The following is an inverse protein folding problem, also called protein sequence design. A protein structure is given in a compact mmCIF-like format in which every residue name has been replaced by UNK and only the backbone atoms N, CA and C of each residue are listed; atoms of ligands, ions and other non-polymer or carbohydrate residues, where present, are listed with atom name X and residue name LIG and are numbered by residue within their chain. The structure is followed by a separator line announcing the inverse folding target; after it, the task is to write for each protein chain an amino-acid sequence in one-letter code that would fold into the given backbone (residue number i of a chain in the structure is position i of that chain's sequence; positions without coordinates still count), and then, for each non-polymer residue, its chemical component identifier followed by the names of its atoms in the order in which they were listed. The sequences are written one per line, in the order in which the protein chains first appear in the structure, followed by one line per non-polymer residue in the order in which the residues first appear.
data_IF_081954094076
#
_entry.id   IF_081954094076
#
_cell.length_a   1.000
_cell.length_b   1.000
_cell.length_c   1.000
_cell.angle_alpha   90.00
_cell.angle_beta   90.00
_cell.angle_gamma   90.00
#
_symmetry.space_group_name_H-M   'P 1'
#
loop_
_entity.id
_entity.type
_entity.pdbx_description
1 polymer ?
#
# COMPACT_ATOMS: atom_id res chain seq x y z
N UNK A 1 -50.97 6.40 -32.91
CA UNK A 1 -51.29 4.96 -32.77
C UNK A 1 -50.46 4.18 -32.46
N UNK A 2 -50.38 2.88 -32.20
CA UNK A 2 -49.46 2.42 -31.31
C UNK A 2 -48.71 1.23 -31.71
N UNK A 3 -47.87 0.58 -31.00
CA UNK A 3 -48.25 -0.76 -30.31
C UNK A 3 -46.55 -0.67 -29.84
N UNK A 4 -45.74 -0.80 -28.88
CA UNK A 4 -46.09 -2.12 -27.78
C UNK A 4 -45.32 -3.21 -28.26
N UNK A 5 -44.16 -3.43 -28.52
CA UNK A 5 -44.27 -5.04 -27.52
C UNK A 5 -43.19 -5.28 -26.75
N UNK A 6 -43.47 -5.72 -25.50
CA UNK A 6 -42.14 -6.34 -24.12
C UNK A 6 -41.48 -7.44 -25.27
N UNK A 7 -40.48 -8.06 -25.02
CA UNK A 7 -40.36 -9.36 -24.47
C UNK A 7 -39.21 -8.96 -22.95
N UNK A 8 -39.12 -9.78 -21.97
CA UNK A 8 -39.02 -10.44 -21.06
C UNK A 8 -39.32 -11.81 -21.12
N UNK A 9 -38.30 -12.53 -20.12
CA UNK A 9 -37.87 -13.65 -19.95
C UNK A 9 -36.34 -13.90 -20.53
N UNK A 10 -35.82 -14.96 -19.29
CA UNK A 10 -34.67 -15.51 -19.77
C UNK A 10 -33.61 -15.87 -18.35
N UNK A 11 -34.17 -15.79 -17.26
CA UNK A 11 -33.41 -15.78 -16.10
C UNK A 11 -34.33 -16.83 -15.08
N UNK A 12 -33.60 -17.93 -14.63
CA UNK A 12 -34.47 -18.91 -13.98
C UNK A 12 -34.22 -20.27 -15.19
N UNK A 13 -33.80 -21.32 -14.62
CA UNK A 13 -33.97 -22.80 -14.86
C UNK A 13 -32.12 -22.97 -14.57
N UNK A 14 -31.78 -23.72 -13.65
CA UNK A 14 -31.03 -25.09 -13.64
C UNK A 14 -30.35 -24.96 -11.93
N UNK A 15 -30.91 -25.03 -11.18
CA UNK A 15 -30.97 -25.83 -9.94
C UNK A 15 -31.93 -27.17 -9.84
N UNK A 16 -32.02 -28.20 -9.32
CA UNK A 16 -32.64 -29.48 -9.25
C UNK A 16 -32.06 -31.34 -9.79
N UNK A 17 -31.75 -31.51 -9.08
CA UNK A 17 -31.73 -33.22 -8.77
C UNK A 17 -30.17 -33.94 -9.69
N UNK A 18 -29.59 -34.48 -8.75
CA UNK A 18 -30.54 -35.90 -8.50
C UNK A 18 -29.76 -36.37 -6.72
N UNK A 19 -30.04 -36.65 -5.65
CA UNK A 19 -29.89 -37.95 -4.93
C UNK A 19 -30.46 -38.86 -5.25
N UNK A 20 -30.20 -40.32 -4.73
CA UNK A 20 -30.48 -41.69 -4.11
C UNK A 20 -29.72 -42.18 -5.78
N UNK A 21 -29.34 -43.45 -5.52
CA UNK A 21 -29.62 -44.52 -4.57
C UNK A 21 -28.14 -45.35 -4.26
N UNK A 22 -28.00 -46.06 -3.60
CA UNK A 22 -28.47 -46.94 -2.49
C UNK A 22 -28.12 -48.11 -1.99
N UNK A 23 -27.65 -48.52 -1.00
CA UNK A 23 -27.90 -50.43 -1.01
C UNK A 23 -26.75 -50.74 -0.50
N UNK A 24 -26.54 -51.24 0.83
CA UNK A 24 -25.98 -52.76 0.94
C UNK A 24 -24.97 -53.12 1.60
N UNK A 25 -24.84 -53.34 2.75
CA UNK A 25 -24.28 -54.38 3.53
C UNK A 25 -23.25 -55.26 3.22
N UNK A 26 -22.62 -55.86 4.09
CA UNK A 26 -22.31 -56.27 5.30
C UNK A 26 -20.92 -56.42 5.83
N UNK A 27 -21.27 -56.45 7.34
CA UNK A 27 -20.04 -56.97 8.31
C UNK A 27 -18.98 -57.97 8.32
N UNK A 28 -17.92 -57.55 8.84
CA UNK A 28 -16.61 -58.49 9.09
C UNK A 28 -16.16 -57.99 10.43
N UNK A 29 -16.43 -58.27 11.61
CA UNK A 29 -15.37 -57.74 12.15
C UNK A 29 -14.01 -59.13 12.67
N UNK A 30 -12.65 -58.25 12.95
CA UNK A 30 -11.95 -59.04 13.37
C UNK A 30 -11.06 -57.93 14.27
N UNK A 31 -10.76 -58.35 15.43
CA UNK A 31 -10.00 -58.12 16.48
C UNK A 31 -8.35 -57.43 16.30
N UNK A 32 -8.00 -56.20 17.12
CA UNK A 32 -6.92 -55.60 17.18
C UNK A 32 -5.89 -57.16 17.11
N UNK A 33 -4.41 -56.21 17.54
CA UNK A 33 -3.51 -55.94 18.68
C UNK A 33 -3.35 -54.31 19.08
N UNK A 34 -2.94 -53.85 20.04
CA UNK A 34 -2.21 -52.87 20.53
C UNK A 34 -0.89 -53.01 20.81
N UNK A 35 -0.05 -52.18 19.80
CA UNK A 35 1.30 -52.49 19.65
C UNK A 35 1.74 -50.78 20.11
N UNK A 36 2.00 -50.49 21.70
CA UNK A 36 2.11 -48.91 22.01
C UNK A 36 3.79 -48.92 21.87
N UNK A 37 3.83 -47.96 20.69
CA UNK A 37 5.48 -47.61 20.87
C UNK A 37 5.74 -46.59 21.87
N UNK A 38 6.58 -46.72 22.54
CA UNK A 38 7.16 -45.83 23.05
C UNK A 38 8.45 -44.73 22.78
N UNK A 39 7.77 -43.49 22.69
CA UNK A 39 8.19 -42.46 21.92
C UNK A 39 9.55 -42.39 23.18
N UNK A 40 10.63 -42.71 22.94
CA UNK A 40 11.84 -41.63 23.34
C UNK A 40 12.03 -40.40 22.97
N UNK A 41 11.47 -39.81 24.18
CA UNK A 41 11.90 -38.26 23.85
C UNK A 41 13.65 -38.03 24.29
N UNK A 42 14.37 -37.85 23.28
CA UNK A 42 15.48 -37.71 23.57
C UNK A 42 15.62 -36.24 23.96
N UNK A 43 16.43 -35.71 24.64
CA UNK A 43 16.33 -34.01 25.03
C UNK A 43 16.93 -33.60 24.41
N UNK A 44 16.01 -32.41 23.74
CA UNK A 44 16.37 -31.36 22.58
C UNK A 44 17.34 -30.02 22.89
N UNK A 45 18.60 -30.72 22.27
CA UNK A 45 19.85 -29.55 22.45
C UNK A 45 19.76 -28.20 21.68
N UNK A 46 19.35 -27.41 22.33
CA UNK A 46 18.82 -26.01 22.46
C UNK A 46 19.64 -25.11 21.23
N UNK A 47 21.07 -25.56 20.37
CA UNK A 47 21.92 -24.67 20.15
C UNK A 47 22.11 -24.89 18.56
N UNK A 48 21.13 -25.01 17.85
CA UNK A 48 20.72 -24.86 16.60
C UNK A 48 19.20 -24.73 15.95
N UNK A 49 19.02 -23.60 16.01
CA UNK A 49 17.86 -23.19 15.68
C UNK A 49 18.59 -21.41 15.30
N UNK A 50 18.96 -21.27 13.93
CA UNK A 50 19.27 -20.19 12.59
C UNK A 50 18.44 -20.95 11.97
N UNK A 51 17.49 -20.69 10.78
CA UNK A 51 16.95 -21.40 10.54
C UNK A 51 17.53 -21.28 9.05
N UNK A 52 17.84 -22.57 8.47
CA UNK A 52 17.93 -22.59 7.25
C UNK A 52 17.15 -22.11 6.04
N UNK A 53 16.57 -21.27 6.19
CA UNK A 53 15.22 -20.57 5.23
C UNK A 53 16.22 -19.94 4.15
N UNK A 54 17.15 -19.50 4.10
CA UNK A 54 17.65 -18.77 3.24
C UNK A 54 18.41 -19.56 2.37
N UNK A 55 18.97 -21.06 2.78
CA UNK A 55 19.70 -21.53 1.52
C UNK A 55 18.05 -22.71 0.56
N UNK A 56 17.41 -23.18 1.72
CA UNK A 56 16.12 -23.62 0.43
C UNK A 56 15.31 -22.84 -0.06
N UNK A 57 15.60 -21.60 -0.16
CA UNK A 57 14.70 -20.30 -0.92
C UNK A 57 15.48 -19.58 -2.11
N UNK A 58 16.94 -19.96 -1.36
CA UNK A 58 17.60 -19.36 -2.57
C UNK A 58 17.91 -20.85 -3.77
N UNK A 59 18.07 -22.02 -3.33
CA UNK A 59 18.04 -23.50 -4.27
C UNK A 59 16.80 -23.33 -5.18
N UNK A 60 15.74 -23.07 -4.21
CA UNK A 60 14.38 -23.10 -5.31
C UNK A 60 14.26 -22.18 -6.17
N UNK A 61 15.05 -20.60 -5.81
CA UNK A 61 14.71 -19.91 -6.70
C UNK A 61 16.15 -19.72 -7.97
N UNK A 62 16.83 -20.47 -7.70
CA UNK A 62 18.03 -21.33 -8.62
C UNK A 62 17.81 -22.25 -9.98
N UNK A 63 16.99 -23.39 -9.02
CA UNK A 63 15.96 -24.43 -9.95
C UNK A 63 15.10 -23.44 -11.02
N UNK A 64 14.12 -22.91 -9.94
CA UNK A 64 12.86 -22.17 -11.11
C UNK A 64 13.50 -21.66 -11.99
N UNK A 65 14.82 -20.54 -12.04
CA UNK A 65 15.63 -19.89 -12.47
C UNK A 65 16.35 -20.68 -13.67
N UNK A 66 16.36 -22.01 -13.48
CA UNK A 66 17.39 -23.13 -14.31
C UNK A 66 16.32 -23.32 -15.13
N UNK A 67 15.16 -23.59 -14.83
CA UNK A 67 13.76 -24.76 -15.38
C UNK A 67 13.11 -23.53 -16.19
N UNK A 68 13.03 -22.21 -15.96
CA UNK A 68 12.47 -21.03 -16.46
C UNK A 68 13.17 -20.23 -17.94
N UNK A 69 14.43 -20.66 -17.98
CA UNK A 69 14.93 -19.96 -19.29
C UNK A 69 15.50 -18.33 -18.72
N UNK A 70 16.04 -17.79 -19.54
CA UNK A 70 16.34 -16.23 -19.09
C UNK A 70 15.59 -15.51 -19.07
N UNK A 71 13.96 -15.85 -19.04
CA UNK A 71 13.10 -14.83 -18.67
C UNK A 71 13.44 -14.44 -17.10
N UNK A 72 12.53 -15.62 -16.55
CA UNK A 72 12.33 -15.80 -15.01
C UNK A 72 13.87 -15.57 -14.38
N UNK A 73 14.87 -15.42 -14.64
CA UNK A 73 15.96 -15.02 -14.29
C UNK A 73 15.82 -13.14 -14.20
N UNK A 74 15.29 -12.76 -15.43
CA UNK A 74 14.91 -11.32 -15.14
C UNK A 74 14.08 -11.26 -14.40
N UNK A 75 12.55 -12.15 -14.11
CA UNK A 75 11.81 -11.78 -13.55
C UNK A 75 12.56 -12.15 -11.82
N UNK A 76 13.14 -12.40 -11.53
CA UNK A 76 13.81 -12.97 -10.44
C UNK A 76 14.37 -12.06 -9.73
N UNK A 77 15.01 -11.20 -10.72
CA UNK A 77 15.88 -9.97 -10.49
C UNK A 77 15.18 -8.81 -10.31
N UNK A 78 13.90 -8.57 -11.27
CA UNK A 78 13.09 -7.67 -10.65
C UNK A 78 12.19 -7.78 -9.33
N UNK A 79 11.80 -9.30 -8.77
CA UNK A 79 11.73 -9.13 -7.91
C UNK A 79 12.56 -8.71 -7.03
N UNK A 80 13.52 -9.22 -7.05
CA UNK A 80 14.42 -8.76 -5.37
C UNK A 80 14.23 -7.15 -5.21
N UNK A 81 14.30 -6.75 -6.37
CA UNK A 81 14.29 -4.71 -6.93
C UNK A 81 13.02 -4.93 -6.44
N UNK A 82 12.20 -5.28 -6.69
CA UNK A 82 10.72 -4.39 -6.27
C UNK A 82 10.23 -4.85 -4.23
N UNK A 83 10.67 -5.88 -4.00
CA UNK A 83 10.82 -6.51 -2.55
C UNK A 83 11.77 -4.89 -1.41
N UNK A 84 13.24 -4.90 -2.51
CA UNK A 84 14.03 -4.00 -1.72
C UNK A 84 13.74 -2.68 -1.97
N UNK A 85 13.02 -2.18 -2.82
CA UNK A 85 11.81 -0.89 -2.56
C UNK A 85 10.85 -0.80 -1.70
N UNK A 86 10.23 -1.88 -1.86
CA UNK A 86 9.15 -1.83 -0.80
C UNK A 86 9.68 -1.84 0.79
N UNK A 87 10.75 -2.49 0.99
CA UNK A 87 11.35 -2.72 2.27
C UNK A 87 12.03 -0.97 2.69
N UNK A 88 12.48 -0.45 2.14
CA UNK A 88 13.33 0.39 2.06
C UNK A 88 11.96 1.68 2.03
N UNK A 89 10.40 1.67 1.56
CA UNK A 89 9.76 2.93 1.69
C UNK A 89 8.99 2.17 3.09
N UNK A 90 8.87 0.82 3.23
CA UNK A 90 8.17 0.78 4.57
C UNK A 90 9.17 1.30 6.07
N UNK A 91 10.46 1.27 5.80
CA UNK A 91 11.18 1.55 6.54
C UNK A 91 11.63 3.23 6.62
N UNK A 92 11.17 3.76 5.56
CA UNK A 92 11.13 5.45 5.21
C UNK A 92 9.86 5.59 5.68
N UNK A 93 8.69 5.12 5.79
CA UNK A 93 7.50 5.58 6.88
C UNK A 93 7.01 5.42 7.65
N UNK A 94 8.23 4.03 8.46
CA UNK A 94 8.12 3.89 10.04
C UNK A 94 9.57 4.96 10.21
N UNK A 95 10.40 5.39 9.48
CA UNK A 95 11.09 6.62 10.51
C UNK A 95 11.02 8.13 10.27
N UNK A 96 9.62 8.09 9.68
CA UNK A 96 9.14 9.49 9.58
C UNK A 96 8.10 9.76 10.41
N UNK A 97 7.41 8.80 11.32
CA UNK A 97 6.69 8.58 12.41
C UNK A 97 5.28 9.79 11.49
N UNK A 98 5.04 8.75 10.42
CA UNK A 98 3.83 9.21 9.44
C UNK A 98 2.47 8.96 10.62
N UNK A 99 2.52 8.12 11.38
CA UNK A 99 1.46 7.77 11.97
C UNK A 99 1.12 8.77 13.45
N UNK A 100 2.20 9.56 13.80
CA UNK A 100 2.20 10.34 14.96
C UNK A 100 1.49 11.51 14.45
N UNK A 101 -0.08 10.97 14.27
CA UNK A 101 -0.74 12.39 13.50
C UNK A 101 -0.82 13.45 14.92
N UNK A 102 -0.82 12.32 16.08
CA UNK A 102 -1.36 13.22 17.75
C UNK A 102 -0.76 14.60 17.80
N UNK A 103 0.87 14.74 17.70
CA UNK A 103 1.79 15.95 17.60
C UNK A 103 1.10 17.36 16.88
N UNK A 104 0.86 16.69 15.53
CA UNK A 104 0.32 18.02 14.92
C UNK A 104 -1.20 18.74 15.23
N UNK A 105 -1.93 17.80 16.07
CA UNK A 105 -3.24 18.09 16.80
C UNK A 105 -2.67 18.62 17.91
N UNK A 106 -2.08 18.40 19.19
CA UNK A 106 -1.47 18.77 20.16
C UNK A 106 -1.32 20.11 20.10
N UNK A 107 -0.07 20.30 18.82
CA UNK A 107 0.30 21.62 19.12
C UNK A 107 -0.79 23.00 18.08
N UNK A 108 -1.56 21.73 17.45
CA UNK A 108 -3.16 22.88 16.99
C UNK A 108 -3.75 23.12 18.14
N UNK A 109 -3.93 22.52 19.12
CA UNK A 109 -5.03 22.65 20.15
C UNK A 109 -4.47 24.11 21.36
N UNK A 110 -2.68 23.87 21.40
CA UNK A 110 -1.93 24.84 21.53
C UNK A 110 -2.09 26.11 21.61
N UNK A 111 -1.88 26.19 19.86
CA UNK A 111 -2.16 27.55 19.06
C UNK A 111 -3.88 28.11 19.00
N UNK A 112 -4.93 27.24 19.35
CA UNK A 112 -6.42 27.30 19.53
C UNK A 112 -6.10 28.21 21.20
N UNK A 113 -5.51 28.07 21.88
CA UNK A 113 -5.50 28.62 23.26
C UNK A 113 -4.85 29.86 23.69
N UNK A 114 -3.67 30.44 22.49
CA UNK A 114 -3.38 31.43 22.08
C UNK A 114 -1.68 31.15 22.76
N UNK A 115 -1.16 30.04 22.85
CA UNK A 115 -0.11 29.26 23.32
C UNK A 115 0.73 29.30 22.01
N UNK A 116 0.74 30.84 21.35
CA UNK A 116 1.88 30.33 20.07
C UNK A 116 3.40 29.41 19.98
N UNK A 117 3.96 30.48 21.14
CA UNK A 117 5.21 29.50 21.62
C UNK A 117 5.61 28.25 21.78
N UNK A 118 4.54 27.93 22.76
CA UNK A 118 4.21 26.10 23.40
C UNK A 118 3.89 24.87 22.12
N UNK A 119 3.03 25.70 21.13
CA UNK A 119 2.66 25.06 20.06
C UNK A 119 3.52 25.42 19.09
N UNK A 120 4.59 26.14 18.68
CA UNK A 120 5.47 26.10 17.88
C UNK A 120 6.83 24.95 17.96
N UNK A 121 6.89 25.11 19.21
CA UNK A 121 8.07 24.39 20.44
C UNK A 121 7.82 22.55 20.27
N UNK A 122 5.99 22.19 20.16
CA UNK A 122 5.58 20.58 20.20
C UNK A 122 5.71 20.53 18.55
N UNK A 123 5.38 21.23 17.91
CA UNK A 123 5.67 21.17 16.26
C UNK A 123 6.76 20.71 15.74
N UNK A 124 7.92 21.27 16.27
CA UNK A 124 9.35 21.77 16.46
C UNK A 124 9.78 20.04 16.40
N UNK A 125 9.21 19.72 18.04
CA UNK A 125 9.67 18.66 18.49
C UNK A 125 9.95 17.25 17.37
N UNK A 126 9.42 17.17 16.36
CA UNK A 126 8.48 15.99 15.24
C UNK A 126 8.87 16.46 14.42
N UNK A 127 9.47 15.06 13.78
CA UNK A 127 9.30 14.83 12.68
C UNK A 127 8.61 14.71 11.40
N UNK A 128 7.39 14.53 11.86
CA UNK A 128 6.34 14.12 11.25
C UNK A 128 6.06 15.05 10.49
N UNK A 129 5.80 14.89 8.87
CA UNK A 129 4.85 15.76 8.03
C UNK A 129 4.41 16.92 7.92
N UNK A 130 3.24 16.16 9.22
CA UNK A 130 2.06 17.58 9.68
C UNK A 130 2.45 18.34 10.53
N UNK A 131 3.08 17.93 11.39
CA UNK A 131 3.92 19.05 12.40
C UNK A 131 4.69 19.70 11.65
N UNK A 132 5.59 19.44 11.01
CA UNK A 132 6.72 20.30 10.10
C UNK A 132 5.39 21.38 9.12
N UNK A 133 4.68 21.02 8.32
CA UNK A 133 3.26 22.13 8.03
C UNK A 133 2.95 22.66 8.80
N UNK A 134 2.03 22.36 10.44
CA UNK A 134 1.56 23.28 11.32
C UNK A 134 2.44 24.12 11.57
N UNK A 135 4.03 23.80 12.25
CA UNK A 135 5.26 24.44 12.37
C UNK A 135 5.14 25.86 11.31
N UNK A 136 5.06 25.56 10.34
CA UNK A 136 5.41 26.15 8.70
C UNK A 136 4.72 27.27 9.04
N UNK A 137 2.68 26.84 8.82
CA UNK A 137 1.95 27.83 9.08
C UNK A 137 2.04 28.39 10.49
N UNK A 138 2.42 27.58 11.50
CA UNK A 138 2.13 29.20 12.75
C UNK A 138 3.31 30.15 12.70
N UNK A 139 4.22 29.43 12.74
CA UNK A 139 5.68 30.36 12.36
C UNK A 139 5.70 31.90 11.15
N UNK A 140 4.83 31.35 9.97
CA UNK A 140 4.50 32.11 8.96
C UNK A 140 3.59 33.35 9.44
N UNK A 141 2.40 33.51 10.11
CA UNK A 141 1.63 33.80 10.57
C UNK A 141 1.61 34.49 11.69
N UNK A 142 3.07 33.91 12.57
CA UNK A 142 2.81 34.61 13.86
C UNK A 142 4.46 35.89 13.43
N UNK A 143 4.68 35.46 12.80
CA UNK A 143 5.81 36.94 12.15
C UNK A 143 5.25 37.97 11.68
N UNK A 144 3.57 38.24 11.29
CA UNK A 144 3.20 39.46 11.24
C UNK A 144 3.85 40.23 10.44
N UNK A 145 4.99 40.04 9.39
CA UNK A 145 5.20 40.44 8.07
C UNK A 145 5.31 40.29 7.13
N UNK A 146 4.38 39.10 6.89
CA UNK A 146 3.98 38.24 5.64
C UNK A 146 2.77 38.39 5.32
N UNK A 147 1.99 38.96 4.07
CA UNK A 147 0.83 38.42 3.99
C UNK A 147 0.14 37.25 4.06
N UNK A 148 -0.98 36.75 4.64
CA UNK A 148 -1.37 35.42 4.97
C UNK A 148 -1.58 34.67 3.59
N UNK A 149 -1.79 35.67 2.60
CA UNK A 149 -1.58 34.60 1.04
C UNK A 149 -0.45 34.23 0.88
N UNK A 150 0.78 35.10 1.11
CA UNK A 150 2.26 33.93 1.05
C UNK A 150 2.36 32.93 1.84
N UNK A 151 2.38 33.35 3.35
CA UNK A 151 2.42 32.09 3.80
C UNK A 151 1.89 30.94 3.66
N UNK A 152 0.21 30.91 3.07
CA UNK A 152 -0.58 29.90 2.72
C UNK A 152 0.03 29.42 1.49
N UNK A 153 0.52 29.95 0.49
CA UNK A 153 1.43 29.14 -1.06
C UNK A 153 2.02 28.58 -0.47
N UNK A 154 3.33 29.13 0.53
CA UNK A 154 4.67 28.67 1.13
C UNK A 154 4.59 27.28 1.88
N UNK A 155 3.29 27.39 2.43
CA UNK A 155 3.07 26.08 3.58
C UNK A 155 2.21 25.59 2.38
N UNK A 156 1.36 25.24 1.27
CA UNK A 156 0.99 24.31 0.24
C UNK A 156 2.50 23.84 -0.76
N UNK A 157 3.04 24.79 -1.34
CA UNK A 157 4.22 24.27 -1.94
C UNK A 157 5.24 23.47 -0.85
N UNK A 158 5.78 23.78 0.79
CA UNK A 158 6.02 22.90 1.01
C UNK A 158 5.03 21.36 1.42
N UNK A 159 4.22 21.74 1.74
CA UNK A 159 3.50 20.28 1.66
C UNK A 159 3.57 19.28 0.54
N UNK A 160 3.34 20.05 -1.10
CA UNK A 160 3.66 19.17 -2.05
C UNK A 160 4.71 18.96 -2.24
N UNK A 161 6.06 19.26 -1.35
CA UNK A 161 7.55 19.05 -1.76
C UNK A 161 7.75 18.05 -0.61
N UNK A 162 7.30 17.83 0.34
CA UNK A 162 7.12 16.65 1.21
C UNK A 162 6.58 15.62 0.35
N UNK A 163 5.60 15.30 -0.45
CA UNK A 163 4.48 14.62 -0.94
C UNK A 163 5.28 13.84 -1.88
N UNK A 164 5.76 14.88 -2.89
CA UNK A 164 6.69 14.33 -3.71
C UNK A 164 7.92 13.38 -2.95
N UNK A 165 8.47 13.85 -2.59
CA UNK A 165 9.76 13.18 -1.77
C UNK A 165 9.52 11.93 -1.51
N UNK A 166 8.10 11.61 -0.82
CA UNK A 166 7.35 10.44 -0.31
C UNK A 166 6.92 9.45 -1.28
N UNK A 167 6.85 10.15 -2.76
CA UNK A 167 6.42 9.60 -3.90
C UNK A 167 7.14 9.21 -4.69
N UNK A 168 8.82 9.20 -4.46
CA UNK A 168 9.92 9.01 -5.26
C UNK A 168 10.13 7.66 -6.27
N UNK A 169 9.61 6.81 -5.21
CA UNK A 169 10.06 5.35 -5.56
C UNK A 169 9.06 4.52 -6.12
N UNK A 170 7.76 5.35 -6.05
CA UNK A 170 6.26 4.56 -6.49
C UNK A 170 6.62 4.17 -8.29
N UNK A 171 7.29 4.97 -9.39
CA UNK A 171 7.37 5.40 -10.22
C UNK A 171 7.74 3.68 -11.04
N UNK A 172 9.23 3.44 -10.03
CA UNK A 172 9.99 1.78 -10.26
C UNK A 172 9.46 0.86 -9.97
N UNK A 173 8.47 0.96 -9.29
CA UNK A 173 7.51 -0.48 -8.32
C UNK A 173 6.34 -0.29 -9.93
N UNK A 174 5.43 1.13 -10.20
CA UNK A 174 4.85 0.77 -10.76
C UNK A 174 5.26 -0.08 -12.09
N UNK A 175 6.56 0.69 -12.93
CA UNK A 175 7.11 -0.13 -14.10
C UNK A 175 7.17 -1.72 -13.99
N UNK A 176 8.23 -1.69 -12.63
CA UNK A 176 7.62 -3.41 -12.43
C UNK A 176 6.67 -4.42 -12.28
N UNK A 177 5.65 -3.63 -11.39
CA UNK A 177 3.89 -4.32 -11.51
C UNK A 177 3.39 -4.14 -13.16
N UNK A 178 3.77 -3.47 -14.00
CA UNK A 178 3.11 -3.39 -15.45
C UNK A 178 4.21 -4.25 -16.54
N UNK A 179 5.46 -4.42 -16.07
CA UNK A 179 6.51 -5.18 -16.82
C UNK A 179 6.32 -6.60 -16.25
N UNK A 180 6.08 -6.80 -15.02
CA UNK A 180 6.21 -8.20 -15.06
C UNK A 180 5.45 -9.54 -15.05
N UNK A 181 4.07 -9.31 -15.97
CA UNK A 181 3.45 -10.18 -16.20
C UNK A 181 3.59 -10.10 -17.69
N UNK A 182 3.89 -8.54 -18.56
CA UNK A 182 4.00 -8.88 -19.85
C UNK A 182 5.79 -9.48 -20.47
N UNK A 183 6.63 -9.58 -19.33
CA UNK A 183 7.56 -10.27 -19.01
C UNK A 183 7.41 -12.14 -19.00
N UNK A 184 6.36 -12.18 -17.98
CA UNK A 184 5.67 -13.58 -17.90
C UNK A 184 5.01 -14.20 -19.20
N UNK A 185 3.95 -13.29 -19.75
CA UNK A 185 3.60 -13.52 -21.31
C UNK A 185 4.79 -14.01 -22.18
N UNK A 186 5.48 -12.73 -22.23
CA UNK A 186 6.97 -13.12 -23.37
C UNK A 186 7.87 -14.56 -23.23
N UNK A 187 7.66 -15.01 -22.22
CA UNK A 187 8.34 -16.39 -21.42
C UNK A 187 7.53 -17.49 -22.06
N UNK A 188 5.95 -17.39 -21.92
CA UNK A 188 5.47 -18.34 -23.14
C UNK A 188 5.57 -18.46 -24.45
N UNK A 189 5.79 -17.55 -25.20
CA UNK A 189 5.80 -17.14 -26.39
C UNK A 189 7.25 -17.92 -26.81
N UNK A 190 8.39 -17.61 -25.92
CA UNK A 190 9.64 -18.07 -26.22
C UNK A 190 9.89 -19.49 -26.01
N UNK A 191 8.94 -20.20 -25.14
CA UNK A 191 8.98 -21.43 -24.40
C UNK A 191 8.35 -22.08 -25.00
N UNK A 192 7.64 -21.65 -25.98
CA UNK A 192 6.36 -22.52 -27.04
C UNK A 192 7.52 -22.86 -28.38
N UNK A 193 8.05 -21.32 -28.58
CA UNK A 193 8.61 -21.45 -29.93
C UNK A 193 9.49 -22.95 -29.56
N UNK A 194 10.21 -22.58 -28.36
CA UNK A 194 11.65 -23.32 -28.42
C UNK A 194 10.93 -25.06 -27.88
N UNK A 195 9.52 -25.28 -27.65
CA UNK A 195 9.16 -26.72 -27.66
C UNK A 195 8.62 -27.36 -28.98
N UNK A 196 8.49 -26.41 -29.55
CA UNK A 196 8.33 -26.79 -31.44
C UNK A 196 9.49 -26.57 -31.81
N UNK A 197 10.45 -26.12 -32.12
CA UNK A 197 11.68 -26.27 -32.24
C UNK A 197 12.36 -27.72 -32.02
N UNK A 198 12.26 -27.94 -30.95
CA UNK A 198 12.69 -29.12 -30.60
C UNK A 198 11.77 -30.44 -30.65
N UNK A 199 10.74 -30.48 -31.45
CA UNK A 199 9.49 -31.27 -31.80
C UNK A 199 10.11 -31.30 -33.33
N UNK A 200 10.63 -29.95 -34.07
CA UNK A 200 10.69 -30.36 -35.36
C UNK A 200 11.91 -30.80 -35.72
N UNK A 201 13.00 -30.78 -34.99
CA UNK A 201 14.51 -31.29 -34.51
C UNK A 201 14.49 -33.29 -34.18
N UNK A 202 13.43 -33.76 -33.27
CA UNK A 202 13.14 -35.29 -33.17
C UNK A 202 12.73 -35.93 -34.03
N UNK A 203 12.05 -35.16 -35.41
CA UNK A 203 11.37 -35.83 -37.02
C UNK A 203 10.63 -36.56 -36.71
N UNK A 204 10.96 -38.26 -36.59
CA UNK A 204 9.65 -39.33 -36.80
C UNK A 204 9.94 -39.39 -35.49
N UNK A 205 10.78 -39.18 -34.25
CA UNK A 205 10.58 -39.90 -33.38
C UNK A 205 9.70 -38.60 -32.53
N UNK A 206 8.75 -38.91 -32.67
CA UNK A 206 8.01 -37.17 -31.58
C UNK A 206 7.39 -38.27 -30.35
N UNK A 207 8.51 -37.35 -29.50
CA UNK A 207 8.05 -37.95 -28.31
C UNK A 207 7.33 -36.52 -27.46
N UNK A 208 6.40 -37.13 -26.57
CA UNK A 208 5.24 -36.37 -26.25
C UNK A 208 6.11 -35.49 -25.03
N UNK A 209 6.80 -36.08 -24.65
CA UNK A 209 7.36 -35.26 -23.36
C UNK A 209 7.80 -34.22 -23.28
N UNK A 210 8.58 -33.89 -24.59
CA UNK A 210 9.20 -32.65 -25.19
C UNK A 210 8.18 -32.00 -25.13
N UNK A 211 7.19 -31.63 -25.71
CA UNK A 211 6.21 -31.04 -25.62
C UNK A 211 5.64 -30.76 -24.71
N UNK A 212 5.33 -31.72 -23.69
CA UNK A 212 4.84 -31.13 -22.05
C UNK A 212 6.05 -30.78 -21.39
N UNK A 213 6.99 -30.76 -21.76
CA UNK A 213 8.24 -29.87 -20.59
C UNK A 213 7.92 -28.86 -21.18
N UNK A 214 8.02 -28.36 -22.42
CA UNK A 214 8.01 -26.91 -22.86
C UNK A 214 6.29 -25.90 -22.82
N UNK A 215 5.93 -27.27 -22.53
CA UNK A 215 4.33 -26.04 -22.20
C UNK A 215 4.68 -25.85 -20.76
N UNK A 216 5.14 -26.81 -19.67
CA UNK A 216 5.28 -26.44 -18.14
C UNK A 216 6.39 -25.57 -17.70
N UNK A 217 6.93 -25.27 -18.82
CA UNK A 217 8.58 -24.27 -18.47
C UNK A 217 7.29 -22.53 -19.25
N UNK A 218 7.02 -23.15 -19.69
CA UNK A 218 6.20 -21.71 -20.73
C UNK A 218 4.95 -20.90 -19.35
N UNK A 219 4.29 -21.63 -18.77
CA UNK A 219 3.49 -21.76 -18.11
C UNK A 219 4.08 -21.37 -17.13
N UNK A 220 5.11 -21.97 -16.51
CA UNK A 220 5.74 -21.35 -15.14
C UNK A 220 6.24 -19.88 -14.90
N UNK A 221 6.55 -19.36 -16.50
CA UNK A 221 7.63 -18.13 -16.44
C UNK A 221 6.13 -17.16 -16.20
N UNK A 222 4.87 -17.27 -16.81
CA UNK A 222 3.77 -16.56 -16.65
C UNK A 222 3.27 -16.85 -15.36
N UNK A 223 3.15 -18.20 -14.45
CA UNK A 223 3.01 -17.55 -12.90
C UNK A 223 3.68 -17.15 -12.18
N UNK A 224 5.70 -17.00 -12.26
CA UNK A 224 6.12 -16.20 -12.18
C UNK A 224 5.79 -14.91 -11.91
N UNK A 225 5.62 -14.61 -13.37
CA UNK A 225 5.35 -12.99 -13.79
C UNK A 225 4.29 -12.48 -12.97
N UNK A 226 3.21 -12.93 -12.76
CA UNK A 226 2.01 -12.60 -11.84
C UNK A 226 2.44 -12.63 -10.36
N UNK A 227 2.99 -13.76 -10.02
CA UNK A 227 3.63 -13.33 -8.40
C UNK A 227 4.27 -12.77 -7.88
N UNK A 228 5.15 -11.99 -8.87
CA UNK A 228 5.74 -10.76 -8.70
C UNK A 228 4.54 -9.47 -9.17
N UNK A 229 3.89 -9.31 -9.57
CA UNK A 229 3.02 -8.28 -10.31
C UNK A 229 1.97 -8.21 -8.91
N UNK A 230 1.08 -9.00 -8.77
CA UNK A 230 0.29 -9.23 -7.58
C UNK A 230 0.51 -8.42 -6.38
N UNK A 231 1.52 -8.69 -5.94
CA UNK A 231 2.20 -8.13 -4.27
C UNK A 231 3.02 -6.96 -4.29
N UNK A 232 3.47 -6.45 -5.66
CA UNK A 232 3.92 -5.40 -5.87
C UNK A 232 2.14 -4.23 -6.20
N UNK A 233 1.86 -4.31 -6.86
CA UNK A 233 0.61 -3.47 -7.46
C UNK A 233 -0.39 -3.38 -6.04
N UNK A 234 -0.06 -4.45 -5.01
CA UNK A 234 -0.81 -4.52 -3.92
C UNK A 234 -0.63 -3.27 -2.66
N UNK A 235 1.21 -3.38 -2.66
CA UNK A 235 1.95 -2.60 -1.83
C UNK A 235 2.22 -1.09 -2.43
N UNK A 236 1.62 -1.07 -3.28
CA UNK A 236 2.33 0.25 -4.42
C UNK A 236 0.58 0.75 -3.91
N UNK A 237 -0.48 0.51 -4.15
CA UNK A 237 -1.96 0.57 -3.84
C UNK A 237 -2.05 1.21 -2.50
N UNK A 238 -1.40 0.39 -1.47
CA UNK A 238 -1.49 0.62 0.07
C UNK A 238 -0.55 1.51 0.29
N UNK A 239 0.93 1.90 -0.38
CA UNK A 239 1.69 3.39 -0.15
C UNK A 239 0.84 4.22 -0.24
N UNK A 240 0.20 4.12 -1.62
CA UNK A 240 -0.32 5.36 -2.25
C UNK A 240 -1.95 5.80 -0.69
N UNK A 241 -2.64 4.94 -0.78
CA UNK A 241 -3.28 5.34 0.27
C UNK A 241 -2.75 5.87 1.69
N UNK A 242 -1.63 5.71 2.33
CA UNK A 242 -0.92 6.31 3.46
C UNK A 242 -0.33 7.57 2.67
N UNK A 243 -0.26 7.82 1.37
CA UNK A 243 0.59 9.28 1.02
C UNK A 243 -0.63 10.16 0.68
N UNK A 244 -1.49 9.61 0.19
CA UNK A 244 -2.86 10.61 0.15
C UNK A 244 -3.94 11.12 1.32
N UNK A 245 -3.96 9.97 2.23
CA UNK A 245 -4.18 10.37 3.86
C UNK A 245 -3.45 11.15 4.83
N UNK A 246 -2.22 11.17 4.41
CA UNK A 246 -1.28 12.38 4.99
C UNK A 246 -1.65 13.67 4.28
N UNK A 247 -1.26 13.68 3.06
CA UNK A 247 -1.78 15.10 2.39
C UNK A 247 -3.51 15.64 2.89
N UNK A 248 -4.31 14.75 2.76
CA UNK A 248 -5.41 15.33 3.36
C UNK A 248 -5.54 15.91 4.87
N UNK A 249 -4.46 15.58 5.91
CA UNK A 249 -4.46 15.30 6.98
C UNK A 249 -3.60 16.80 7.04
N UNK A 250 -2.62 16.58 6.30
CA UNK A 250 -1.64 18.44 6.14
C UNK A 250 -2.47 19.53 5.91
N UNK A 251 -3.42 19.45 4.72
CA UNK A 251 -4.35 20.21 4.11
C UNK A 251 -5.57 20.59 5.41
N UNK A 252 -5.84 20.14 5.86
CA UNK A 252 -6.80 20.05 7.18
C UNK A 252 -6.20 21.05 8.21
N UNK A 253 -4.91 20.37 8.90
CA UNK A 253 -4.55 20.98 9.94
C UNK A 253 -3.72 22.42 8.92
N UNK A 254 -3.25 22.49 8.27
CA UNK A 254 -2.72 23.91 7.83
C UNK A 254 -4.14 25.07 7.71
N UNK A 255 -5.24 24.71 7.04
CA UNK A 255 -6.47 25.27 6.77
C UNK A 255 -6.82 25.77 8.21
N UNK A 256 -7.26 24.63 8.98
CA UNK A 256 -7.18 25.27 10.65
C UNK A 256 -6.52 26.34 11.24
N UNK A 257 -5.38 26.40 10.95
CA UNK A 257 -3.94 26.97 11.83
C UNK A 257 -4.80 28.49 11.06
N UNK A 258 -4.88 28.49 9.76
CA UNK A 258 -5.48 29.95 9.43
C UNK A 258 -6.89 30.51 9.42
N UNK A 259 -8.10 29.75 9.62
CA UNK A 259 -8.95 29.70 9.84
C UNK A 259 -9.35 30.25 11.58
N UNK A 260 -8.34 29.75 12.64
CA UNK A 260 -7.89 30.51 13.87
C UNK A 260 -7.42 31.53 13.73
N UNK A 261 -6.77 31.80 12.99
CA UNK A 261 -6.80 33.25 12.81
C UNK A 261 -7.18 34.61 12.46
N UNK A 262 -7.66 34.02 11.49
CA UNK A 262 -9.15 34.86 10.60
C UNK A 262 -9.92 34.88 11.94
N UNK A 263 -10.28 33.94 12.61
CA UNK A 263 -11.67 33.86 13.97
C UNK A 263 -11.21 35.55 14.76
N UNK A 264 -9.88 35.53 15.61
CA UNK A 264 -9.24 36.57 16.59
C UNK A 264 -9.18 37.12 15.80
N UNK A 265 -8.83 37.86 14.58
CA UNK A 265 -9.15 39.40 13.35
C UNK A 265 -10.30 39.54 13.73
N UNK A 266 -11.15 38.63 13.64
CA UNK A 266 -12.59 39.18 13.74
C UNK A 266 -13.18 40.00 14.47
N UNK A 267 -13.22 38.76 15.75
CA UNK A 267 -13.10 39.04 16.79
C UNK A 267 -12.64 40.16 17.90
N UNK A 268 -11.67 40.40 17.55
CA UNK A 268 -10.68 41.83 17.92
C UNK A 268 -11.46 43.11 17.24
N UNK A 269 -11.83 42.96 16.07
CA UNK A 269 -12.03 44.05 15.10
C UNK A 269 -13.64 44.70 16.09
N UNK A 270 -14.56 43.08 16.46
CA UNK A 270 -15.52 43.42 16.96
C UNK A 270 -15.80 44.54 18.40
N UNK A 271 -15.07 43.85 19.13
CA UNK A 271 -14.30 44.55 20.30
C UNK A 271 -14.15 45.80 20.26
N UNK A 272 -13.10 46.23 19.13
CA UNK A 272 -13.12 47.81 19.27
C UNK A 272 -13.83 48.87 18.37
N UNK A 273 -14.50 48.21 17.91
CA UNK A 273 -15.70 48.81 17.33
C UNK A 273 -16.52 48.99 18.42
N UNK A 274 -17.03 48.31 19.13
CA UNK A 274 -18.34 48.14 20.30
C UNK A 274 -17.51 49.23 21.65
N UNK A 275 -16.10 49.09 22.00
CA UNK A 275 -15.38 50.21 22.59
C UNK A 275 -15.47 51.65 22.62
N UNK A 276 -15.41 51.72 21.03
CA UNK A 276 -15.55 53.18 20.12
C UNK A 276 -16.84 53.43 19.98
N UNK A 277 -18.05 52.60 20.12
CA UNK A 277 -19.14 53.26 20.30
C UNK A 277 -19.85 53.49 22.08
N UNK A 278 -19.37 52.85 22.74
CA UNK A 278 -19.35 53.40 23.76
C UNK A 278 -18.53 54.32 24.52
N UNK A 279 -17.35 54.70 24.85
CA UNK A 279 -16.94 55.94 24.49
C UNK A 279 -17.87 57.19 23.92
N UNK A 280 -17.95 57.01 22.99
CA UNK A 280 -18.67 58.37 21.63
C UNK A 280 -20.09 58.15 22.30
N UNK A 281 -20.98 57.63 23.20
CA UNK A 281 -22.20 57.37 24.09
C UNK A 281 -22.04 57.93 25.21
N UNK A 282 -21.11 57.63 26.10
CA UNK A 282 -20.69 58.59 27.15
C UNK A 282 -20.26 60.13 27.32
N UNK A 283 -19.21 60.67 25.99
CA UNK A 283 -19.05 61.62 25.62
C UNK A 283 -20.80 62.51 25.07
N UNK A 284 -21.62 61.91 25.03
CA UNK A 284 -22.69 62.83 24.61
C UNK A 284 -23.49 62.76 25.60
N UNK A 285 -23.27 62.27 26.53
CA UNK A 285 -24.39 62.29 28.24
C UNK A 285 -23.87 63.37 29.34
N UNK A 286 -22.73 63.91 29.10
CA UNK A 286 -22.09 64.48 29.53
C UNK A 286 -22.14 66.14 29.39
N UNK A 287 -22.85 66.21 28.10
CA UNK A 287 -22.55 67.82 27.55
C UNK A 287 -24.12 68.18 27.26
#
# INVERSE_FOLDING_TARGET
MPIHQQTKTGADAIFVAQAQTGGGAEAGATAAPETTKEVDVAPANSDDAIPEFDNEIMQQAQELAAAGGPVVAILVTMSVFAIAIMCLKAWQFYSLRIWQRDVARDALNLYRQGRNDAALDRAEQSRAPTAVIVALAIRGISSGNIPEMTVREEVSRAGTQLLETLRIFFRPLEVIAALAPLLGLFGTVLGMIEAFRQLEQAGNKIDPSILSGGIWEALLTTAVGLAVAIPTVAMISWFERIVDGLAHEMENLATQVFTIELSKVTTGHEKKVTSRNVSKKGKRADG
#
